data_IF_699864482597
#
_entry.id   IF_699864482597
#
_cell.length_a   1.000
_cell.length_b   1.000
_cell.length_c   1.000
_cell.angle_alpha   90.00
_cell.angle_beta   90.00
_cell.angle_gamma   90.00
#
_symmetry.space_group_name_H-M   'P 1'
#
loop_
_entity.id
_entity.type
_entity.pdbx_description
1 polymer ?
#
# COMPACT_ATOMS: atom_id res chain seq x y z
N UNK A 1 -6.45 -56.29 -40.10
CA UNK A 1 -5.19 -56.07 -39.58
C UNK A 1 -6.15 -54.53 -38.83
N UNK A 2 -5.81 -54.36 -37.51
CA UNK A 2 -6.33 -52.63 -36.99
C UNK A 2 -5.03 -52.10 -36.82
N UNK A 3 -4.51 -51.19 -37.24
CA UNK A 3 -3.82 -49.85 -37.23
C UNK A 3 -4.04 -50.05 -35.13
N UNK A 4 -2.63 -49.92 -34.93
CA UNK A 4 -2.98 -48.92 -33.73
C UNK A 4 -2.81 -47.51 -33.95
N UNK A 5 -3.64 -46.89 -32.82
CA UNK A 5 -4.17 -45.54 -32.95
C UNK A 5 -2.77 -44.27 -32.36
N UNK A 6 -2.57 -43.20 -32.97
CA UNK A 6 -1.68 -42.49 -32.57
C UNK A 6 -1.53 -42.07 -31.22
N UNK A 7 -1.07 -42.13 -30.09
CA UNK A 7 -1.07 -41.34 -29.11
C UNK A 7 -0.24 -40.26 -29.51
N UNK A 8 -1.25 -39.39 -28.65
CA UNK A 8 -1.25 -38.02 -28.59
C UNK A 8 -0.21 -37.91 -27.15
N UNK A 9 0.64 -38.31 -27.55
CA UNK A 9 1.54 -37.04 -26.90
C UNK A 9 1.29 -35.71 -26.35
N UNK A 10 0.74 -35.44 -25.56
CA UNK A 10 0.57 -34.19 -24.70
C UNK A 10 1.90 -33.43 -24.47
N UNK A 11 2.15 -32.50 -24.97
CA UNK A 11 3.55 -31.84 -24.91
C UNK A 11 3.27 -31.62 -23.32
N UNK A 12 4.64 -31.41 -22.72
CA UNK A 12 4.62 -31.23 -21.31
C UNK A 12 4.21 -30.27 -21.30
N UNK A 13 3.84 -29.11 -20.00
CA UNK A 13 3.76 -28.03 -19.62
C UNK A 13 4.74 -26.97 -19.72
N UNK A 14 4.63 -26.01 -20.60
CA UNK A 14 5.57 -24.84 -20.89
C UNK A 14 6.56 -24.72 -19.62
N UNK A 15 6.95 -23.90 -19.13
CA UNK A 15 7.84 -23.24 -17.92
C UNK A 15 6.68 -22.78 -17.34
N UNK A 16 6.82 -22.68 -15.82
CA UNK A 16 5.46 -21.73 -14.84
C UNK A 16 5.95 -20.04 -15.66
N UNK A 17 5.21 -19.01 -15.79
CA UNK A 17 5.04 -18.01 -16.58
C UNK A 17 3.92 -16.97 -15.73
N UNK A 18 4.77 -15.92 -16.13
CA UNK A 18 4.17 -14.78 -14.70
C UNK A 18 2.13 -14.52 -15.45
N UNK A 19 1.35 -14.82 -14.89
CA UNK A 19 0.19 -13.97 -14.92
C UNK A 19 -0.45 -13.04 -14.66
N UNK A 20 -1.50 -12.30 -15.30
CA UNK A 20 -1.98 -11.41 -14.91
C UNK A 20 -3.40 -11.32 -14.86
N UNK A 21 -4.12 -11.69 -13.80
CA UNK A 21 -5.34 -11.98 -13.70
C UNK A 21 -6.26 -10.36 -13.82
N UNK A 22 -7.21 -10.24 -14.30
CA UNK A 22 -8.36 -9.42 -14.20
C UNK A 22 -9.69 -10.05 -13.74
N UNK A 23 -10.32 -9.21 -12.69
CA UNK A 23 -11.44 -9.78 -12.22
C UNK A 23 -12.48 -8.75 -11.32
N UNK A 24 -13.65 -9.32 -11.03
CA UNK A 24 -14.44 -8.06 -10.29
C UNK A 24 -15.05 -8.85 -8.89
N UNK A 25 -14.63 -7.96 -8.05
CA UNK A 25 -14.69 -8.58 -6.21
C UNK A 25 -16.18 -8.00 -6.02
N UNK A 26 -16.55 -8.82 -5.62
CA UNK A 26 -18.27 -8.18 -4.87
C UNK A 26 -18.44 -9.12 -3.38
N UNK A 27 -18.98 -7.77 -2.67
CA UNK A 27 -19.72 -8.20 -1.18
C UNK A 27 -20.64 -7.09 -0.93
N UNK A 28 -20.73 -7.48 -0.01
CA UNK A 28 -21.82 -6.78 0.84
C UNK A 28 -21.95 -5.17 1.21
N UNK A 29 -20.53 -4.89 0.80
CA UNK A 29 -19.72 -3.44 0.96
C UNK A 29 -19.34 -2.57 -0.43
N UNK A 30 -20.17 -3.80 -1.83
CA UNK A 30 -20.32 -2.78 -2.71
C UNK A 30 -19.28 -3.75 -4.12
N UNK A 31 -18.87 -3.50 -5.33
CA UNK A 31 -18.10 -4.23 -5.98
C UNK A 31 -17.08 -3.09 -6.65
N UNK A 32 -16.07 -3.85 -6.60
CA UNK A 32 -14.92 -3.55 -7.22
C UNK A 32 -14.40 -4.38 -8.30
N UNK A 33 -13.42 -3.65 -9.67
CA UNK A 33 -12.69 -4.79 -10.22
C UNK A 33 -11.27 -4.49 -9.28
N UNK A 34 -10.33 -5.54 -9.84
CA UNK A 34 -8.99 -5.69 -9.71
C UNK A 34 -8.26 -6.42 -10.58
N UNK A 35 -6.73 -6.10 -10.66
CA UNK A 35 -5.82 -6.58 -11.52
C UNK A 35 -4.84 -7.41 -10.75
N UNK A 36 -4.65 -7.85 -10.56
CA UNK A 36 -3.84 -9.15 -9.35
C UNK A 36 -2.67 -9.57 -10.69
N UNK A 37 -1.33 -9.74 -10.11
CA UNK A 37 -0.46 -10.22 -10.87
C UNK A 37 0.42 -11.19 -10.10
N UNK A 38 0.69 -12.07 -10.70
CA UNK A 38 1.29 -13.81 -10.00
C UNK A 38 2.54 -13.46 -10.62
N UNK A 39 3.63 -13.99 -10.00
CA UNK A 39 4.67 -14.15 -11.25
C UNK A 39 5.40 -15.66 -11.21
N UNK A 40 5.95 -16.24 -12.25
CA UNK A 40 5.95 -17.21 -12.35
C UNK A 40 6.00 -18.28 -11.30
N UNK A 41 7.20 -17.78 -10.13
CA UNK A 41 7.45 -18.83 -8.80
C UNK A 41 6.20 -19.01 -7.80
N UNK A 42 5.03 -18.02 -8.27
CA UNK A 42 3.62 -18.30 -7.34
C UNK A 42 2.90 -19.71 -7.99
N UNK A 43 3.08 -19.16 -9.09
CA UNK A 43 2.59 -20.53 -9.96
C UNK A 43 2.67 -21.80 -9.83
N UNK A 44 3.93 -22.32 -9.41
CA UNK A 44 4.49 -23.37 -8.96
C UNK A 44 3.80 -23.96 -7.57
N UNK A 45 2.96 -23.08 -7.07
CA UNK A 45 2.72 -23.81 -5.63
C UNK A 45 0.89 -24.24 -5.75
N UNK A 46 0.90 -25.39 -5.35
CA UNK A 46 -0.25 -26.53 -5.10
C UNK A 46 -1.72 -25.51 -5.24
N UNK A 47 -2.89 -25.18 -5.93
CA UNK A 47 -3.87 -24.12 -5.50
C UNK A 47 -4.57 -24.70 -4.67
N UNK A 48 -3.99 -25.72 -3.50
CA UNK A 48 -4.91 -26.07 -2.40
C UNK A 48 -3.75 -26.14 -1.51
N UNK A 49 -2.54 -25.20 -0.75
CA UNK A 49 -1.78 -24.75 -0.16
C UNK A 49 -2.48 -24.66 1.13
N UNK A 50 -3.81 -25.03 1.89
CA UNK A 50 -4.33 -24.40 2.89
C UNK A 50 -4.06 -25.40 3.92
N UNK A 51 -2.77 -26.52 4.39
CA UNK A 51 -2.59 -27.21 4.99
C UNK A 51 -0.99 -26.53 5.30
N UNK A 52 -0.64 -25.42 5.06
CA UNK A 52 0.66 -25.14 5.52
C UNK A 52 0.39 -23.66 6.48
N UNK A 53 0.23 -23.24 7.07
CA UNK A 53 0.21 -21.64 8.11
C UNK A 53 1.82 -21.45 7.40
N UNK A 54 1.67 -20.08 7.24
CA UNK A 54 2.59 -19.44 6.78
C UNK A 54 3.43 -19.77 4.99
N UNK A 55 3.13 -20.69 4.48
CA UNK A 55 3.65 -21.25 3.05
C UNK A 55 2.64 -20.11 2.22
N UNK A 56 3.23 -19.48 1.29
CA UNK A 56 3.31 -18.77 0.22
C UNK A 56 3.87 -17.51 -0.10
N UNK A 57 3.85 -17.01 -0.93
CA UNK A 57 4.67 -15.48 -1.08
C UNK A 57 3.48 -14.64 -0.74
N UNK A 58 4.50 -13.21 -0.47
CA UNK A 58 3.66 -12.04 0.27
C UNK A 58 2.88 -11.74 -1.02
N UNK A 59 1.62 -11.03 -0.36
CA UNK A 59 0.95 -9.85 -1.14
C UNK A 59 1.44 -8.63 -1.07
N UNK A 60 1.55 -7.46 -2.16
CA UNK A 60 1.72 -6.22 -2.01
C UNK A 60 0.18 -5.64 -2.88
N UNK A 61 -0.29 -4.50 -1.69
CA UNK A 61 -1.74 -4.18 -2.64
C UNK A 61 -1.34 -3.33 -2.99
N UNK A 62 -1.84 -2.37 -4.28
CA UNK A 62 -1.03 -1.20 -4.46
C UNK A 62 -2.66 -0.13 -4.79
N UNK A 63 -2.54 0.83 -4.32
CA UNK A 63 -3.95 1.48 -4.61
C UNK A 63 -3.57 2.73 -5.06
N UNK A 64 -4.26 2.90 -6.50
CA UNK A 64 -4.26 4.23 -7.39
C UNK A 64 -4.50 5.70 -6.85
N UNK A 65 -4.17 6.15 -7.29
CA UNK A 65 -4.65 7.88 -6.78
C UNK A 65 -5.61 8.35 -8.16
N UNK A 66 -5.99 9.57 -7.61
CA UNK A 66 -7.75 9.98 -8.37
C UNK A 66 -7.49 10.21 -9.98
N UNK A 67 -8.10 9.73 -10.63
CA UNK A 67 -8.14 9.87 -11.90
C UNK A 67 -7.37 8.27 -12.90
N UNK A 68 -6.50 7.80 -12.42
CA UNK A 68 -5.91 6.24 -12.04
C UNK A 68 -7.05 5.40 -12.63
N UNK A 69 -6.49 4.14 -12.67
CA UNK A 69 -6.91 2.68 -13.00
C UNK A 69 -5.92 2.00 -12.16
N UNK A 70 -6.39 0.21 -12.46
CA UNK A 70 -5.44 -0.59 -11.97
C UNK A 70 -4.52 -0.76 -13.09
N UNK A 71 -4.75 -0.62 -14.31
CA UNK A 71 -3.62 -0.70 -15.07
C UNK A 71 -2.39 0.37 -15.11
N UNK A 72 -3.21 1.73 -14.79
CA UNK A 72 -2.02 2.96 -15.03
C UNK A 72 -0.91 2.73 -14.03
N UNK A 73 -1.59 2.68 -12.64
CA UNK A 73 -0.58 2.68 -11.35
C UNK A 73 0.31 1.56 -11.37
N UNK A 74 -0.46 -0.07 -12.12
CA UNK A 74 0.54 -1.06 -12.49
C UNK A 74 1.94 -0.47 -13.36
N UNK A 75 1.77 -0.19 -14.44
CA UNK A 75 2.61 0.72 -15.25
C UNK A 75 3.70 1.82 -14.30
N UNK A 76 2.88 2.63 -14.49
CA UNK A 76 3.54 3.74 -12.99
C UNK A 76 4.32 3.31 -12.55
N UNK A 77 3.92 2.25 -11.60
CA UNK A 77 4.92 2.02 -10.77
C UNK A 77 5.98 0.87 -10.63
N UNK A 78 5.73 0.36 -12.03
CA UNK A 78 6.37 -0.82 -12.29
C UNK A 78 6.44 -1.96 -11.21
N UNK A 79 5.33 -2.24 -10.31
CA UNK A 79 5.46 -3.21 -9.05
C UNK A 79 5.53 -4.56 -9.76
N UNK A 80 5.16 -4.84 -10.56
CA UNK A 80 5.00 -6.45 -11.20
C UNK A 80 6.67 -6.49 -11.62
N UNK A 81 7.03 -5.77 -12.10
CA UNK A 81 8.58 -5.78 -12.29
C UNK A 81 9.58 -6.53 -10.88
N UNK A 82 9.31 -5.44 -9.64
CA UNK A 82 9.64 -5.96 -8.55
C UNK A 82 9.08 -7.49 -7.60
N UNK A 83 7.54 -7.36 -7.94
CA UNK A 83 7.04 -8.83 -8.00
C UNK A 83 7.78 -9.73 -8.84
N UNK A 84 7.80 -9.67 -9.61
CA UNK A 84 8.66 -10.77 -10.30
C UNK A 84 9.69 -11.43 -10.00
N UNK A 85 10.71 -10.07 -9.89
CA UNK A 85 12.21 -10.34 -9.17
C UNK A 85 12.14 -10.73 -7.90
N UNK A 86 11.46 -10.39 -6.81
CA UNK A 86 11.79 -10.19 -5.84
C UNK A 86 10.20 -11.26 -5.02
N UNK A 87 9.79 -12.19 -6.25
CA UNK A 87 8.79 -13.17 -5.70
C UNK A 87 7.32 -12.95 -5.08
N UNK A 88 6.62 -12.01 -5.05
CA UNK A 88 5.77 -11.86 -4.52
C UNK A 88 4.38 -10.89 -5.33
N UNK A 89 3.26 -11.36 -4.77
CA UNK A 89 2.14 -10.99 -5.52
C UNK A 89 1.54 -9.12 -5.32
N UNK A 90 1.12 -8.49 -6.91
CA UNK A 90 0.56 -7.96 -6.90
C UNK A 90 -0.90 -7.25 -6.89
N UNK A 91 -1.28 -7.04 -5.76
CA UNK A 91 -2.92 -6.47 -6.81
C UNK A 91 -3.04 -5.40 -6.60
N UNK A 92 -4.05 -5.15 -7.06
CA UNK A 92 -4.37 -3.40 -7.58
C UNK A 92 -6.09 -3.30 -7.50
N UNK A 93 -6.26 -3.04 -6.63
CA UNK A 93 -8.21 -2.54 -6.46
C UNK A 93 -8.31 -1.26 -7.44
N UNK A 94 -9.17 -1.61 -7.87
CA UNK A 94 -9.43 -0.53 -8.99
C UNK A 94 -11.23 0.40 -8.58
N UNK A 95 -10.90 2.01 -8.30
CA UNK A 95 -11.79 2.50 -8.07
C UNK A 95 -12.98 3.12 -9.42
N UNK A 96 -13.94 2.80 -8.97
CA UNK A 96 -15.01 3.43 -10.09
C UNK A 96 -15.40 4.15 -9.76
N UNK A 97 -16.26 5.02 -11.40
CA UNK A 97 -16.56 6.15 -11.47
C UNK A 97 -18.42 6.36 -10.70
N UNK A 98 -18.68 5.41 -10.60
CA UNK A 98 -20.39 5.24 -9.83
C UNK A 98 -20.04 5.23 -8.25
N UNK A 99 -18.74 5.03 -7.92
CA UNK A 99 -18.65 4.96 -6.32
C UNK A 99 -17.90 6.53 -6.38
N UNK A 100 -16.87 6.92 -7.03
CA UNK A 100 -16.24 8.27 -7.26
C UNK A 100 -16.23 8.84 -8.70
N UNK A 101 -16.75 9.61 -8.82
CA UNK A 101 -16.53 10.59 -10.61
C UNK A 101 -15.30 11.02 -10.51
N UNK A 102 -14.11 11.00 -9.83
CA UNK A 102 -12.69 11.21 -10.67
C UNK A 102 -12.21 10.08 -10.19
N UNK A 103 -12.87 8.78 -9.72
CA UNK A 103 -11.96 7.62 -9.21
C UNK A 103 -11.20 7.92 -8.15
N UNK A 104 -11.22 8.66 -7.00
CA UNK A 104 -10.53 8.85 -6.15
C UNK A 104 -11.50 8.04 -4.85
N UNK A 105 -10.06 7.36 -4.06
CA UNK A 105 -11.08 6.67 -2.51
C UNK A 105 -11.27 7.65 -1.95
N UNK A 106 -12.34 7.12 -1.45
CA UNK A 106 -13.14 8.02 -0.45
C UNK A 106 -12.75 8.06 1.28
N UNK A 107 -11.06 7.89 1.18
CA UNK A 107 -10.94 8.58 2.81
C UNK A 107 -11.33 9.15 3.48
N UNK A 108 -11.95 10.81 3.33
CA UNK A 108 -12.38 11.37 3.64
C UNK A 108 -13.65 11.73 4.63
N UNK A 109 -14.89 10.35 3.78
CA UNK A 109 -16.30 10.08 3.79
C UNK A 109 -16.45 9.04 5.39
N UNK A 110 -17.20 9.81 6.54
CA UNK A 110 -17.43 8.93 7.72
C UNK A 110 -17.31 7.81 7.39
N UNK A 111 -18.22 7.16 6.56
CA UNK A 111 -18.53 5.97 5.94
C UNK A 111 -17.36 4.95 6.06
N UNK A 112 -16.27 5.58 5.45
CA UNK A 112 -14.94 5.40 4.89
C UNK A 112 -13.91 5.01 6.04
N UNK A 113 -14.24 5.11 6.96
CA UNK A 113 -13.04 5.55 8.09
C UNK A 113 -13.64 4.80 9.19
N UNK A 114 -14.06 3.62 8.95
CA UNK A 114 -14.21 2.82 10.16
C UNK A 114 -13.95 0.87 9.94
N UNK A 115 -13.86 0.28 10.89
CA UNK A 115 -13.84 -1.02 10.58
C UNK A 115 -15.02 -1.66 10.59
N UNK A 116 -15.08 -2.55 9.27
CA UNK A 116 -16.61 -3.26 8.98
C UNK A 116 -17.44 -2.48 7.85
N UNK A 117 -17.15 -1.17 7.95
CA UNK A 117 -18.05 -0.57 7.00
C UNK A 117 -17.05 0.19 5.33
N UNK A 118 -17.78 0.44 4.33
CA UNK A 118 -17.08 1.18 3.42
C UNK A 118 -16.04 0.13 2.74
N UNK A 119 -15.50 1.29 1.90
CA UNK A 119 -14.37 1.22 1.11
C UNK A 119 -13.56 0.39 2.15
N UNK A 120 -12.97 1.05 3.02
CA UNK A 120 -11.49 -0.59 4.23
C UNK A 120 -12.38 -1.49 4.39
N UNK A 121 -13.81 -1.99 4.54
CA UNK A 121 -13.95 -3.53 4.56
C UNK A 121 -14.21 -4.20 3.31
N UNK A 122 -14.83 -3.49 1.79
CA UNK A 122 -14.71 -4.02 1.27
C UNK A 122 -13.39 -4.54 0.21
N UNK A 123 -12.40 -3.71 0.78
CA UNK A 123 -10.77 -3.76 0.18
C UNK A 123 -10.27 -5.24 1.31
N UNK A 124 -10.74 -5.25 2.97
CA UNK A 124 -10.20 -5.93 3.21
C UNK A 124 -10.63 -7.29 2.91
N UNK A 125 -11.81 -7.27 2.58
CA UNK A 125 -12.87 -8.63 2.13
C UNK A 125 -12.00 -9.25 0.71
N UNK A 126 -11.93 -8.38 0.03
CA UNK A 126 -11.42 -8.42 -1.12
C UNK A 126 -9.26 -9.32 -0.94
N UNK A 127 -9.03 -8.89 -0.01
CA UNK A 127 -7.28 -9.20 0.14
C UNK A 127 -7.91 -10.76 1.18
N UNK A 128 -8.90 -10.50 2.05
CA UNK A 128 -8.84 -11.95 2.36
C UNK A 128 -8.67 -12.97 1.38
N UNK A 129 -10.02 -12.77 -0.07
CA UNK A 129 -10.72 -13.68 -0.66
C UNK A 129 -8.98 -13.81 -1.96
N UNK A 130 -8.39 -12.62 -2.19
CA UNK A 130 -7.35 -13.04 -2.94
C UNK A 130 -6.10 -14.21 -2.37
N UNK A 131 -5.89 -13.66 -1.29
CA UNK A 131 -4.86 -14.09 -0.41
C UNK A 131 -5.60 -15.96 -0.38
N UNK A 132 -6.66 -16.31 -0.24
CA UNK A 132 -6.87 -17.51 0.54
C UNK A 132 -7.19 -18.29 -1.01
N UNK A 133 -7.51 -17.77 -2.15
CA UNK A 133 -7.72 -18.26 -3.37
C UNK A 133 -6.91 -19.02 -3.76
N UNK A 134 -5.75 -17.57 -3.93
CA UNK A 134 -4.12 -17.67 -4.41
C UNK A 134 -2.95 -18.35 -4.08
N UNK A 135 -3.57 -18.99 -2.85
CA UNK A 135 -2.32 -19.79 -1.59
C UNK A 135 -1.72 -18.49 -1.12
N UNK A 136 -1.78 -17.07 -1.39
CA UNK A 136 -0.47 -16.04 -0.89
C UNK A 136 -0.67 -16.37 0.92
N UNK A 137 0.84 -15.83 1.53
CA UNK A 137 0.81 -16.06 2.73
C UNK A 137 0.29 -14.55 3.33
N UNK A 138 -1.05 -14.99 4.34
CA UNK A 138 -1.91 -14.11 4.95
C UNK A 138 -1.48 -13.35 5.97
N UNK A 139 -0.07 -13.87 6.75
CA UNK A 139 0.75 -13.03 7.71
C UNK A 139 2.05 -12.31 6.48
N UNK A 140 2.00 -12.26 5.22
CA UNK A 140 2.88 -10.93 4.90
C UNK A 140 1.79 -10.29 3.67
N UNK A 141 0.94 -9.56 3.78
CA UNK A 141 0.10 -8.87 3.53
C UNK A 141 0.74 -7.35 3.55
N UNK A 142 1.34 -6.62 2.45
CA UNK A 142 1.66 -5.28 2.79
C UNK A 142 0.46 -4.45 1.85
N UNK A 143 0.33 -3.04 1.96
CA UNK A 143 -0.54 -1.87 1.23
C UNK A 143 0.40 -0.85 1.42
N UNK A 144 0.44 -0.15 -0.13
CA UNK A 144 1.22 0.74 -0.72
C UNK A 144 -0.15 1.40 -1.42
N UNK A 145 0.20 3.06 -1.27
CA UNK A 145 -0.87 3.59 -2.54
C UNK A 145 -0.48 5.26 -2.44
N UNK A 146 -0.88 5.88 -3.60
CA UNK A 146 0.13 7.44 -4.20
C UNK A 146 -1.49 8.29 -3.92
N UNK A 147 -1.62 9.35 -3.21
CA UNK A 147 -2.46 10.80 -3.34
C UNK A 147 -3.96 9.79 -2.26
N UNK A 148 -4.87 9.95 -2.92
CA UNK A 148 -6.29 9.24 -2.38
C UNK A 148 -6.00 7.67 -1.84
N UNK A 149 -5.22 6.86 -2.76
CA UNK A 149 -4.94 5.77 -2.62
C UNK A 149 -3.60 5.59 -1.30
N UNK A 150 -2.71 6.42 -1.22
CA UNK A 150 -2.20 6.61 0.11
C UNK A 150 -2.74 6.60 1.31
N UNK A 151 -3.84 7.99 1.07
CA UNK A 151 -4.95 7.69 2.41
C UNK A 151 -5.07 7.12 2.66
N UNK A 152 -6.33 5.98 1.63
CA UNK A 152 -7.02 5.09 1.91
C UNK A 152 -5.70 4.11 2.36
N UNK A 153 -4.93 3.64 1.89
CA UNK A 153 -3.84 2.31 2.65
C UNK A 153 -3.48 2.97 4.11
N UNK A 154 -3.26 3.96 4.46
CA UNK A 154 -3.42 4.34 5.98
C UNK A 154 -4.80 4.28 7.06
N UNK A 155 -5.90 4.65 5.78
CA UNK A 155 -7.49 4.24 6.51
C UNK A 155 -7.19 2.42 6.72
N UNK A 156 -7.10 1.70 5.72
CA UNK A 156 -7.07 0.41 5.71
C UNK A 156 -6.71 0.08 7.29
N UNK A 157 -5.03 0.29 7.19
CA UNK A 157 -4.54 -0.10 8.18
C UNK A 157 -4.45 0.65 9.66
N UNK A 158 -5.07 0.94 10.01
CA UNK A 158 -5.96 1.83 10.87
C UNK A 158 -7.20 1.54 11.15
N UNK A 159 -7.90 0.59 10.10
CA UNK A 159 -9.09 -0.12 10.53
C UNK A 159 -9.20 -1.23 10.21
N UNK A 160 -8.22 -1.74 9.97
CA UNK A 160 -7.70 -3.54 10.10
C UNK A 160 -6.21 -3.95 9.60
N UNK A 161 -5.85 -3.92 11.14
CA UNK A 161 -4.69 -3.44 11.64
C UNK A 161 -4.30 -5.28 11.68
N UNK A 162 -5.22 -5.99 11.72
CA UNK A 162 -4.82 -7.71 11.85
C UNK A 162 -4.20 -7.99 10.05
N UNK A 163 -4.06 -7.56 9.01
CA UNK A 163 -4.22 -8.02 7.88
C UNK A 163 -3.29 -7.32 7.42
N UNK A 164 -2.32 -6.14 7.62
CA UNK A 164 -1.62 -5.52 7.24
C UNK A 164 -0.22 -5.74 7.85
N UNK A 165 0.84 -6.00 7.64
CA UNK A 165 1.95 -6.31 8.22
C UNK A 165 3.41 -4.83 8.03
N UNK A 166 2.54 -4.21 7.11
CA UNK A 166 3.22 -2.91 7.19
C UNK A 166 2.55 -1.90 6.06
N UNK A 167 2.68 -0.51 5.95
CA UNK A 167 2.16 0.90 5.52
C UNK A 167 3.23 1.29 4.64
N UNK A 168 2.79 1.29 2.97
CA UNK A 168 3.49 2.65 2.21
C UNK A 168 2.19 3.80 1.98
N UNK A 169 2.51 5.04 2.24
CA UNK A 169 1.83 6.57 1.78
C UNK A 169 2.42 7.18 1.05
N UNK A 170 2.52 7.32 -0.32
CA UNK A 170 3.03 8.39 -1.04
C UNK A 170 2.38 9.48 -1.48
N UNK A 171 2.80 11.20 -0.94
CA UNK A 171 1.65 11.68 -1.02
C UNK A 171 0.10 11.49 -0.79
N UNK A 172 0.26 10.70 0.30
CA UNK A 172 -0.90 10.91 1.02
C UNK A 172 -1.29 11.59 2.31
N UNK A 173 -2.26 11.13 3.32
CA UNK A 173 -2.46 11.93 4.50
C UNK A 173 -2.80 10.91 5.47
N UNK A 174 -2.92 11.66 6.90
CA UNK A 174 -2.81 10.66 8.24
C UNK A 174 -4.26 10.16 8.70
N UNK A 175 -4.95 9.17 9.09
CA UNK A 175 -5.97 8.51 9.36
C UNK A 175 -7.08 9.71 9.90
N UNK A 176 -7.77 9.98 9.56
CA UNK A 176 -8.80 11.17 10.30
C UNK A 176 -8.41 12.64 9.77
N UNK A 177 -7.45 12.58 9.55
CA UNK A 177 -6.78 14.44 9.06
C UNK A 177 -7.78 14.96 8.50
N UNK A 178 -9.42 14.34 8.17
CA UNK A 178 -10.76 14.96 7.78
C UNK A 178 -11.75 14.22 8.04
N UNK A 179 -12.70 14.89 8.19
CA UNK A 179 -14.37 14.42 7.63
C UNK A 179 -14.72 15.01 6.91
N UNK A 180 -15.39 14.77 5.77
CA UNK A 180 -15.66 15.21 4.99
C UNK A 180 -14.94 16.08 4.06
N UNK A 181 -15.84 16.42 2.87
CA UNK A 181 -15.23 17.38 1.29
C UNK A 181 -14.18 18.75 1.58
N UNK A 182 -15.02 18.95 2.62
CA UNK A 182 -14.65 20.48 3.15
C UNK A 182 -13.40 20.51 3.84
N UNK A 183 -13.21 19.51 5.01
CA UNK A 183 -11.73 19.64 5.70
C UNK A 183 -11.16 18.92 4.62
N UNK A 184 -11.50 17.60 3.53
CA UNK A 184 -10.35 16.82 2.80
C UNK A 184 -9.78 18.52 1.90
N UNK A 185 -10.42 19.62 1.59
CA UNK A 185 -9.63 20.13 0.69
C UNK A 185 -9.03 21.10 1.25
N UNK A 186 -9.17 21.41 2.93
CA UNK A 186 -8.39 22.52 3.76
C UNK A 186 -7.44 21.43 3.96
N UNK A 187 -7.17 20.33 4.27
CA UNK A 187 -6.06 19.44 4.66
C UNK A 187 -5.01 19.42 3.40
N UNK A 188 -5.50 18.86 2.18
CA UNK A 188 -5.23 18.65 0.95
C UNK A 188 -4.16 19.85 0.65
N UNK A 189 -4.69 21.31 0.86
CA UNK A 189 -4.25 22.59 0.34
C UNK A 189 -3.20 23.03 1.95
N UNK A 190 -2.68 21.74 2.63
CA UNK A 190 -1.82 21.66 4.27
C UNK A 190 -2.41 22.70 5.09
N UNK A 191 -3.20 23.12 5.28
CA UNK A 191 -4.61 23.96 6.14
C UNK A 191 -4.84 23.08 7.60
N UNK A 192 -5.84 23.03 7.81
CA UNK A 192 -6.43 22.55 9.18
C UNK A 192 -6.05 20.54 9.12
N UNK A 193 -4.82 20.63 10.19
CA UNK A 193 -5.06 19.35 10.79
C UNK A 193 -5.53 19.13 12.22
N UNK A 194 -6.53 17.96 12.60
CA UNK A 194 -6.29 18.13 14.32
C UNK A 194 -4.89 17.98 15.08
N UNK A 195 -4.88 18.45 15.90
CA UNK A 195 -3.31 18.26 16.40
C UNK A 195 -2.80 16.56 16.83
N UNK A 196 -1.41 16.07 16.04
CA UNK A 196 -0.78 14.65 16.30
C UNK A 196 -1.42 13.72 16.96
N UNK A 197 -1.64 14.34 18.10
CA UNK A 197 -2.43 13.52 19.49
C UNK A 197 -3.18 12.63 19.34
N UNK A 198 -4.23 13.78 18.92
CA UNK A 198 -5.83 13.65 18.58
C UNK A 198 -5.55 12.60 17.54
N UNK A 199 -5.06 12.68 16.41
CA UNK A 199 -5.02 11.91 15.59
C UNK A 199 -4.69 10.25 15.57
N UNK A 200 -3.47 10.26 16.84
CA UNK A 200 -3.18 8.98 16.56
C UNK A 200 -3.78 8.61 17.85
N UNK A 201 -4.86 9.14 18.36
CA UNK A 201 -5.78 8.57 19.90
C UNK A 201 -6.90 7.87 18.48
N UNK A 202 -7.23 8.66 17.77
CA UNK A 202 -8.32 8.09 16.40
C UNK A 202 -7.74 7.34 16.01
N UNK A 203 -6.45 7.09 15.46
CA UNK A 203 -5.73 5.39 14.80
C UNK A 203 -6.08 4.57 15.96
N UNK A 204 -5.23 4.55 17.34
CA UNK A 204 -5.43 3.84 18.57
C UNK A 204 -7.00 3.13 18.59
N UNK A 205 -8.12 4.11 18.38
CA UNK A 205 -9.63 3.77 18.82
C UNK A 205 -9.89 2.75 17.56
N UNK A 206 -9.31 3.22 16.57
CA UNK A 206 -9.85 2.50 15.10
C UNK A 206 -9.17 1.27 15.44
N UNK A 207 -8.15 1.03 15.34
CA UNK A 207 -7.66 -0.62 15.48
C UNK A 207 -8.48 -0.92 16.85
N UNK A 208 -8.59 -0.64 17.85
CA UNK A 208 -8.91 -1.51 18.86
C UNK A 208 -8.61 -2.65 19.25
N UNK A 209 -8.50 -3.75 19.70
CA UNK A 209 -8.01 -4.80 20.21
C UNK A 209 -7.56 -5.24 19.65
N UNK A 210 -6.99 -4.99 18.44
CA UNK A 210 -6.12 -5.58 16.98
C UNK A 210 -5.16 -4.60 17.43
N UNK A 211 -4.96 -3.33 18.30
CA UNK A 211 -3.45 -2.52 18.16
C UNK A 211 -2.31 -2.98 17.97
N UNK A 212 -1.61 -2.95 17.08
CA UNK A 212 -0.08 -3.34 17.22
C UNK A 212 0.48 -2.81 16.29
N UNK A 213 2.21 -2.87 16.59
CA UNK A 213 2.98 -2.66 15.82
C UNK A 213 2.82 -2.76 14.36
N UNK A 214 2.68 -1.54 13.47
CA UNK A 214 2.60 -1.98 11.81
C UNK A 214 3.85 -0.68 11.60
N UNK A 215 5.00 -1.45 10.79
CA UNK A 215 5.89 -0.02 10.39
C UNK A 215 5.44 0.64 8.93
N UNK A 216 5.65 2.03 8.71
CA UNK A 216 4.57 3.32 7.92
C UNK A 216 6.10 3.78 7.60
N UNK A 217 5.84 3.40 6.04
CA UNK A 217 7.11 4.52 4.84
C UNK A 217 5.74 5.60 4.40
N UNK A 218 6.50 6.69 4.78
CA UNK A 218 6.08 8.11 3.77
C UNK A 218 6.96 8.39 2.75
N UNK A 219 6.13 8.81 1.93
CA UNK A 219 7.77 9.33 0.48
C UNK A 219 6.38 10.60 0.42
N UNK A 220 7.13 11.39 -0.02
CA UNK A 220 6.74 12.83 -0.09
C UNK A 220 7.42 14.20 -1.07
N UNK A 221 6.66 14.43 -2.08
CA UNK A 221 7.56 15.41 -2.80
C UNK A 221 7.36 16.96 -2.18
N UNK A 222 8.82 17.26 -1.99
CA UNK A 222 8.95 18.74 -1.63
C UNK A 222 8.42 20.15 -2.07
N UNK A 223 7.82 19.59 -3.50
CA UNK A 223 6.87 20.60 -4.24
C UNK A 223 5.74 19.84 -4.97
N UNK A 224 5.37 19.13 -3.78
CA UNK A 224 3.99 18.71 -4.42
C UNK A 224 2.99 19.84 -4.44
N UNK A 225 2.11 20.56 -5.09
CA UNK A 225 1.06 21.41 -5.17
C UNK A 225 0.01 20.98 -5.20
N UNK A 226 -0.68 19.14 -5.09
CA UNK A 226 -1.62 18.67 -4.81
C UNK A 226 -1.72 18.74 -3.41
N UNK A 227 -1.55 17.69 -2.54
CA UNK A 227 -1.10 17.65 -1.64
C UNK A 227 0.17 17.83 -1.04
N UNK A 228 -0.54 18.99 0.14
CA UNK A 228 0.98 20.30 0.84
C UNK A 228 2.02 19.08 1.56
N UNK A 229 3.17 19.24 1.07
CA UNK A 229 3.73 18.57 2.41
C UNK A 229 3.89 18.63 3.82
N UNK A 230 3.01 19.27 4.20
CA UNK A 230 2.55 19.36 5.63
C UNK A 230 2.05 17.95 5.58
N UNK A 231 1.36 17.09 4.84
CA UNK A 231 0.37 16.04 5.19
C UNK A 231 1.58 14.99 5.22
N UNK A 232 2.69 14.98 5.08
CA UNK A 232 3.67 14.13 5.49
C UNK A 232 4.14 13.84 6.74
N UNK A 233 3.98 14.67 7.31
CA UNK A 233 4.52 15.58 8.77
C UNK A 233 3.26 15.15 9.95
N UNK A 234 2.16 15.44 9.18
CA UNK A 234 1.50 15.28 9.98
C UNK A 234 1.07 13.72 10.19
N UNK A 235 1.00 12.51 9.09
CA UNK A 235 1.26 11.18 9.20
C UNK A 235 2.24 10.77 9.94
N UNK A 236 3.93 10.97 9.89
CA UNK A 236 4.91 10.86 10.81
C UNK A 236 3.90 11.40 12.25
N UNK A 237 3.72 12.29 12.04
CA UNK A 237 3.63 12.87 14.02
C UNK A 237 2.33 11.58 14.08
N UNK A 238 1.56 11.25 13.49
CA UNK A 238 0.16 10.33 13.77
C UNK A 238 0.63 8.95 14.10
N UNK A 239 1.79 8.35 13.28
CA UNK A 239 2.71 7.33 13.65
C UNK A 239 3.47 6.81 14.91
N UNK A 240 4.11 8.44 14.79
CA UNK A 240 4.89 8.58 16.45
C UNK A 240 4.42 8.54 17.53
N UNK A 241 2.87 9.14 17.54
CA UNK A 241 2.10 9.41 18.37
C UNK A 241 1.65 7.64 18.55
N UNK A 242 0.86 7.02 17.95
CA UNK A 242 0.73 6.02 17.45
C UNK A 242 1.89 4.88 18.87
N UNK A 243 3.13 5.33 18.48
CA UNK A 243 4.07 4.31 19.05
C UNK A 243 3.92 4.56 20.14
N UNK A 244 4.20 5.55 20.39
CA UNK A 244 4.14 6.41 22.18
C UNK A 244 2.89 5.69 23.23
N UNK A 245 1.65 5.71 22.56
CA UNK A 245 0.22 5.02 22.79
C UNK A 245 0.83 3.35 23.21
N UNK A 246 1.26 2.54 22.69
CA UNK A 246 1.24 1.59 22.27
C UNK A 246 2.19 0.96 23.39
N UNK A 247 3.57 1.33 23.44
CA UNK A 247 4.61 1.08 23.94
C UNK A 247 4.96 1.92 25.53
N UNK A 248 3.73 2.82 25.96
CA UNK A 248 3.98 3.56 26.80
C UNK A 248 5.26 4.46 27.13
N UNK A 249 6.07 4.40 26.44
CA UNK A 249 7.36 5.48 26.21
C UNK A 249 7.52 6.49 25.24
N UNK A 250 9.04 7.11 25.06
CA UNK A 250 9.10 8.21 23.97
C UNK A 250 9.53 8.01 22.88
N UNK A 251 9.42 8.61 21.79
CA UNK A 251 9.88 8.01 20.47
C UNK A 251 11.53 8.30 19.91
N UNK A 252 12.32 7.69 19.80
CA UNK A 252 13.57 8.51 19.46
C UNK A 252 13.43 8.60 17.62
N UNK A 253 13.64 9.93 17.27
CA UNK A 253 14.20 10.59 15.72
C UNK A 253 15.87 10.91 15.61
N UNK A 254 15.68 10.09 14.11
CA UNK A 254 17.16 10.49 13.73
C UNK A 254 16.51 11.54 12.22
N UNK A 255 17.59 12.62 11.86
CA UNK A 255 17.37 13.44 11.03
C UNK A 255 18.61 12.71 10.13
N UNK A 256 18.69 12.27 8.67
CA UNK A 256 19.56 11.87 8.15
C UNK A 256 19.23 12.49 6.90
N UNK A 257 20.14 13.82 6.18
CA UNK A 257 20.54 13.83 4.97
C UNK A 257 21.04 12.59 3.97
N UNK A 258 19.82 12.22 3.06
CA UNK A 258 20.43 11.26 2.57
C UNK A 258 22.21 11.59 2.03
N UNK A 259 22.91 11.15 2.18
CA UNK A 259 24.11 11.28 0.82
C UNK A 259 23.91 10.81 -0.49
N UNK A 260 24.28 12.31 -0.81
CA UNK A 260 24.04 11.82 -2.37
C UNK A 260 24.42 10.29 -3.14
N UNK A 261 23.54 9.94 -3.28
CA UNK A 261 23.18 9.02 -4.31
C UNK A 261 22.83 9.02 -5.62
N UNK A 262 23.17 8.72 -6.52
CA UNK A 262 22.72 9.16 -7.85
C UNK A 262 21.33 9.05 -8.21
N UNK A 263 20.33 9.01 -7.14
CA UNK A 263 18.82 8.94 -7.15
C UNK A 263 17.73 10.01 -6.63
N UNK A 264 18.67 11.86 -6.58
CA UNK A 264 18.36 12.96 -6.04
C UNK A 264 18.16 12.99 -5.02
N UNK A 265 18.17 14.13 -4.87
CA UNK A 265 18.62 14.82 -3.28
C UNK A 265 17.35 14.63 -2.20
N UNK A 266 17.19 13.44 -1.31
CA UNK A 266 16.14 13.56 -0.54
C UNK A 266 16.49 13.42 1.25
N UNK A 267 15.47 13.81 1.82
CA UNK A 267 15.76 13.89 3.54
C UNK A 267 14.94 13.12 4.06
N UNK A 268 15.57 11.99 4.95
CA UNK A 268 14.79 11.22 5.93
C UNK A 268 15.18 11.45 7.13
N UNK A 269 13.94 10.94 7.63
CA UNK A 269 13.41 11.02 9.25
C UNK A 269 13.03 9.41 9.90
N UNK A 270 13.91 9.26 10.69
CA UNK A 270 13.69 7.67 10.95
C UNK A 270 12.76 7.91 12.63
N UNK A 271 11.97 7.29 12.74
CA UNK A 271 11.40 6.97 14.14
C UNK A 271 11.22 5.75 14.53
N UNK A 272 11.68 5.67 15.89
CA UNK A 272 12.34 4.41 16.61
C UNK A 272 11.49 4.42 17.82
N UNK A 273 10.38 3.66 18.42
CA UNK A 273 10.36 3.63 19.89
C UNK A 273 12.04 3.01 20.51
N UNK A 274 11.88 3.05 22.48
CA UNK A 274 12.94 2.32 23.28
C UNK A 274 13.67 1.52 22.92
N UNK A 275 12.98 0.87 22.34
CA UNK A 275 13.58 -0.77 21.99
C UNK A 275 14.38 -0.86 20.25
N UNK A 276 14.47 0.30 20.01
CA UNK A 276 15.14 0.19 18.45
C UNK A 276 14.16 0.00 17.05
N UNK A 277 12.77 -0.34 17.79
CA UNK A 277 12.07 -0.99 16.81
C UNK A 277 11.63 0.40 15.61
N UNK A 278 11.84 -0.06 14.46
CA UNK A 278 11.42 1.29 13.26
C UNK A 278 9.72 1.01 13.09
N UNK A 279 9.13 2.21 13.45
CA UNK A 279 8.02 2.65 13.55
C UNK A 279 7.46 3.90 12.35
N UNK A 280 8.95 4.64 11.88
CA UNK A 280 8.06 5.62 10.23
C UNK A 280 9.50 5.53 9.77
N UNK A 281 9.36 5.75 8.86
CA UNK A 281 10.68 6.18 7.66
C UNK A 281 10.22 7.03 6.81
N UNK A 282 10.25 8.52 7.01
CA UNK A 282 9.53 9.32 6.21
C UNK A 282 10.87 10.17 5.36
N UNK A 283 10.42 9.82 3.98
CA UNK A 283 10.96 10.47 2.82
C UNK A 283 10.21 11.51 2.42
N UNK A 284 11.24 13.15 2.37
CA UNK A 284 10.93 14.39 1.66
C UNK A 284 11.86 14.16 0.72
N UNK A 285 11.23 13.91 -0.68
CA UNK A 285 12.05 14.05 -2.07
C UNK A 285 11.95 15.36 -2.57
N UNK A 286 13.14 15.91 -2.63
CA UNK A 286 13.35 17.54 -2.95
C UNK A 286 12.42 17.60 -5.17
N UNK A 287 12.88 18.54 -5.36
CA UNK A 287 11.93 18.67 -6.56
C UNK A 287 10.91 17.55 -7.33
N UNK A 288 10.70 17.14 -6.08
CA UNK A 288 9.25 16.41 -6.68
C UNK A 288 8.19 16.91 -5.94
N UNK A 289 6.99 17.09 -7.44
CA UNK A 289 5.80 17.54 -7.39
C UNK A 289 4.84 16.22 -7.02
N UNK A 290 3.30 16.06 -7.50
CA UNK A 290 2.44 15.29 -6.72
C UNK A 290 3.00 14.31 -8.03
N UNK A 291 3.51 13.38 -7.90
CA UNK A 291 4.28 11.64 -8.53
C UNK A 291 4.87 11.20 -7.90
N UNK A 292 4.56 9.59 -8.54
CA UNK A 292 5.11 8.36 -8.04
C UNK A 292 6.81 8.51 -8.65
N UNK A 293 7.89 8.69 -7.60
CA UNK A 293 8.95 8.95 -7.69
C UNK A 293 9.65 7.47 -8.19
N UNK A 294 10.58 8.07 -9.61
CA UNK A 294 11.24 7.17 -9.77
C UNK A 294 10.53 5.82 -10.59
N UNK A 295 9.44 6.05 -10.96
CA UNK A 295 8.05 5.38 -11.46
C UNK A 295 8.52 5.39 -13.20
N UNK A 296 7.48 4.86 -14.26
CA UNK A 296 7.77 4.61 -15.58
C UNK A 296 6.67 5.97 -15.84
N UNK A 297 7.02 6.55 -17.07
CA UNK A 297 6.61 7.64 -17.98
C UNK A 297 5.34 7.08 -18.64
N UNK A 298 5.34 5.89 -18.29
CA UNK A 298 3.87 5.04 -19.43
C UNK A 298 2.88 5.06 -18.20
N UNK A 299 2.87 5.47 -17.16
CA UNK A 299 1.77 5.68 -16.31
C UNK A 299 1.96 7.29 -15.71
N UNK A 300 0.40 7.44 -15.57
CA UNK A 300 -0.07 9.37 -15.03
C UNK A 300 0.59 9.46 -13.38
N UNK A 301 0.85 10.54 -13.22
CA UNK A 301 1.30 10.53 -12.13
C UNK A 301 2.94 9.96 -11.21
N UNK A 302 3.21 10.06 -12.42
CA UNK A 302 4.66 9.52 -12.38
C UNK A 302 5.94 10.46 -12.26
N UNK A 303 7.06 10.36 -12.31
CA UNK A 303 8.46 10.96 -12.21
C UNK A 303 9.28 9.91 -12.91
N UNK A 304 9.70 10.10 -13.86
CA UNK A 304 10.91 8.91 -14.01
C UNK A 304 12.52 9.54 -13.20
N UNK A 305 13.17 8.71 -12.61
CA UNK A 305 14.54 9.03 -12.58
C UNK A 305 14.24 9.74 -10.82
N UNK A 306 15.37 9.81 -10.07
CA UNK A 306 15.19 10.09 -9.17
C UNK A 306 15.22 8.84 -8.20
N UNK A 307 14.67 9.12 -7.10
CA UNK A 307 14.45 8.30 -6.08
C UNK A 307 13.36 6.93 -6.54
N UNK A 308 13.97 6.26 -6.41
CA UNK A 308 12.93 4.50 -6.89
C UNK A 308 11.65 4.51 -5.55
N UNK A 309 10.71 4.97 -5.79
CA UNK A 309 9.65 4.28 -4.71
C UNK A 309 9.23 3.21 -4.46
N UNK A 310 9.33 2.50 -5.82
CA UNK A 310 8.51 1.21 -5.43
C UNK A 310 9.83 0.02 -5.42
N UNK A 311 11.34 0.19 -5.51
CA UNK A 311 12.28 -0.03 -4.89
C UNK A 311 12.21 0.24 -3.47
N UNK A 312 12.26 1.03 -2.92
CA UNK A 312 12.49 1.61 -1.51
C UNK A 312 11.13 1.00 -1.18
N UNK A 313 9.75 0.65 -1.56
CA UNK A 313 8.53 -0.08 -0.75
C UNK A 313 9.11 -1.41 -0.55
N UNK A 314 9.31 -2.26 -1.64
CA UNK A 314 9.69 -3.38 -1.70
C UNK A 314 10.78 -3.85 -0.54
N UNK A 315 12.10 -2.71 -0.95
CA UNK A 315 13.10 -3.36 0.41
C UNK A 315 12.52 -3.10 1.49
N UNK A 316 11.52 -1.97 2.04
CA UNK A 316 11.15 -1.64 3.36
C UNK A 316 10.19 -2.88 3.71
N UNK A 317 9.15 -3.34 2.88
CA UNK A 317 8.41 -4.18 3.24
C UNK A 317 9.21 -5.74 3.74
N UNK A 318 10.23 -6.19 2.93
CA UNK A 318 10.69 -7.43 2.79
C UNK A 318 11.95 -7.47 3.87
N UNK A 319 12.18 -6.13 4.18
CA UNK A 319 13.34 -6.16 4.97
C UNK A 319 13.47 -6.11 6.15
N UNK A 320 12.13 -5.42 6.41
CA UNK A 320 11.65 -5.10 8.04
C UNK A 320 11.09 -6.27 8.38
N UNK A 321 10.32 -7.24 7.69
CA UNK A 321 9.07 -8.70 8.31
C UNK A 321 10.38 -9.85 8.65
N UNK A 322 11.36 -9.11 8.48
CA UNK A 322 12.05 -10.97 8.82
C UNK A 322 13.35 -10.46 10.24
N UNK A 323 12.82 -9.28 11.17
CA UNK A 323 13.74 -9.36 12.16
C UNK A 323 12.44 -8.99 13.80
#
# INVERSE_FOLDING_TARGET
>A
MVSPGSDDMMSPPGPPSDQVIRDVFESEHGSRPYRLFLPAKATDLPAKATDREGAGIPLLVVLHGCTQDSEDVARGTRMDEHGRDRGFAVLYPEQTPDAHATRCWNWYEPDHQSAGAGEPALLAQMIQEVTRTWGLNPDRVYVAGISAGGAMAVVLTATHPELIQGVASHSGVAYRAAVGLEEATQVLAGGRAEPARDLAKAAVAAMGDEARHIPLLVIHGAEDPVVAPRNALWLTEQWAGLAETLTGGEVQRDEHPTRPRSEGDARVEVVRDADGRLWVESWTVEALGHAWSGGSGEGTFTQPGGLDASRLMVDFFLNEGGQ
#
